data_IF_228431605496
#
_entry.id   IF_228431605496
#
_cell.length_a   1.000
_cell.length_b   1.000
_cell.length_c   1.000
_cell.angle_alpha   90.00
_cell.angle_beta   90.00
_cell.angle_gamma   90.00
#
_symmetry.space_group_name_H-M   'P 1'
#
loop_
_entity.id
_entity.type
_entity.pdbx_description
1 polymer ?
#
# COMPACT_ATOMS: atom_id res chain seq x y z
N UNK A 1 -17.78 -9.48 3.45
CA UNK A 1 -17.72 -8.68 2.86
C UNK A 1 -17.16 -8.29 1.45
N UNK A 2 -15.77 -8.16 1.69
CA UNK A 2 -14.55 -7.99 0.25
C UNK A 2 -15.20 -9.02 -0.67
N UNK A 3 -15.56 -10.10 -0.21
CA UNK A 3 -15.98 -11.15 -1.81
C UNK A 3 -17.36 -10.90 -2.26
N UNK A 4 -18.35 -10.23 -1.42
CA UNK A 4 -19.38 -9.89 -2.32
C UNK A 4 -19.35 -8.15 -3.12
N UNK A 5 -18.70 -7.35 -2.22
CA UNK A 5 -17.87 -6.01 -3.17
C UNK A 5 -17.28 -6.68 -4.64
N UNK A 6 -16.78 -7.38 -4.41
CA UNK A 6 -15.43 -8.21 -5.65
C UNK A 6 -17.01 -8.88 -6.86
N UNK A 7 -18.28 -9.38 -6.18
CA UNK A 7 -19.17 -9.68 -6.85
C UNK A 7 -19.73 -8.67 -8.56
N UNK A 8 -19.35 -7.30 -7.52
CA UNK A 8 -19.92 -6.30 -8.09
C UNK A 8 -19.04 -5.49 -8.76
N UNK A 9 -17.85 -5.98 -8.92
CA UNK A 9 -16.63 -5.32 -9.69
C UNK A 9 -16.21 -3.88 -8.52
N UNK A 10 -16.85 -3.98 -7.04
CA UNK A 10 -16.17 -2.62 -6.33
C UNK A 10 -14.61 -2.92 -5.95
N UNK A 11 -14.10 -2.18 -5.84
CA UNK A 11 -12.58 -2.44 -5.00
C UNK A 11 -12.78 -2.02 -3.44
N UNK A 12 -11.89 -2.57 -2.39
CA UNK A 12 -12.27 -2.95 -1.44
C UNK A 12 -11.00 -2.33 -0.46
N UNK A 13 -11.46 -0.92 0.26
CA UNK A 13 -10.15 -0.55 1.11
C UNK A 13 -10.42 -0.72 2.46
N UNK A 14 -9.16 -1.56 3.72
CA UNK A 14 -9.52 -2.02 4.74
C UNK A 14 -8.62 -0.42 5.45
N UNK A 15 -9.66 -0.15 6.62
CA UNK A 15 -8.99 0.74 7.38
C UNK A 15 -8.90 0.12 8.74
N UNK A 16 -7.33 -0.25 8.51
CA UNK A 16 -6.42 -1.47 9.71
C UNK A 16 -5.61 -0.51 10.64
N UNK A 17 -6.14 0.69 11.10
CA UNK A 17 -5.34 1.46 11.79
C UNK A 17 -5.58 0.80 13.32
N UNK A 18 -6.29 0.40 13.84
CA UNK A 18 -6.66 -0.65 15.20
C UNK A 18 -6.88 -1.69 15.04
N UNK A 19 -6.66 -2.53 13.57
CA UNK A 19 -6.47 -4.10 14.07
C UNK A 19 -4.83 -4.34 13.99
N UNK A 20 -4.43 -3.93 13.28
CA UNK A 20 -2.68 -3.98 12.87
C UNK A 20 -1.88 -3.53 14.26
N UNK A 21 -2.53 -3.70 15.41
CA UNK A 21 -1.56 -3.64 17.10
C UNK A 21 -2.00 -4.97 17.70
N UNK A 22 -3.35 -5.77 17.63
CA UNK A 22 -4.47 -5.80 18.14
C UNK A 22 -4.53 -7.70 17.72
N UNK A 23 -4.17 -7.69 15.94
CA UNK A 23 -3.98 -9.03 15.45
C UNK A 23 -3.21 -9.15 14.61
N UNK A 24 -2.60 -10.24 13.77
CA UNK A 24 -2.31 -10.92 12.97
C UNK A 24 -3.00 -10.20 11.83
N UNK A 25 -2.45 -9.37 10.58
CA UNK A 25 -2.96 -8.80 9.31
C UNK A 25 -2.38 -9.86 8.37
N UNK A 26 -3.00 -10.39 7.54
CA UNK A 26 -3.21 -11.20 6.40
C UNK A 26 -3.56 -10.64 4.92
N UNK A 27 -3.07 -9.75 4.23
CA UNK A 27 -3.96 -8.79 3.76
C UNK A 27 -4.30 -9.83 2.03
N UNK A 28 -3.27 -10.90 2.03
CA UNK A 28 -3.43 -12.07 0.85
C UNK A 28 -5.06 -12.99 1.47
N UNK A 29 -5.22 -13.17 2.90
CA UNK A 29 -5.88 -14.24 3.12
C UNK A 29 -7.28 -13.28 2.93
N UNK A 30 -7.59 -11.73 3.07
CA UNK A 30 -8.18 -11.25 3.50
C UNK A 30 -8.75 -10.80 1.95
N UNK A 31 -8.11 -10.54 1.19
CA UNK A 31 -8.19 -10.49 -0.14
C UNK A 31 -8.31 -8.95 -0.46
N UNK A 32 -8.26 -7.95 0.07
CA UNK A 32 -8.62 -6.32 0.13
C UNK A 32 -7.38 -5.83 -0.64
N UNK A 33 -8.24 -4.58 -1.76
CA UNK A 33 -7.37 -4.22 -3.00
C UNK A 33 -6.79 -2.93 -2.60
N UNK A 34 -7.06 -2.39 -1.22
CA UNK A 34 -6.14 -1.46 -0.18
C UNK A 34 -6.24 -1.86 1.06
N UNK A 35 -5.07 -1.51 1.91
CA UNK A 35 -4.53 -1.54 3.32
C UNK A 35 -4.30 -0.40 4.12
N UNK A 36 -4.51 0.23 5.00
CA UNK A 36 -3.68 1.51 5.60
C UNK A 36 -3.97 1.24 6.97
N UNK A 37 -2.84 1.86 7.74
CA UNK A 37 -2.72 2.12 8.98
C UNK A 37 -1.41 3.01 9.29
N UNK A 38 -1.30 3.18 10.55
CA UNK A 38 -0.78 4.69 10.94
C UNK A 38 0.32 3.88 12.34
N UNK A 39 1.67 4.61 12.15
CA UNK A 39 3.39 3.82 12.54
C UNK A 39 2.78 3.79 14.12
N UNK A 40 2.44 5.30 14.41
CA UNK A 40 2.49 5.90 15.79
C UNK A 40 0.93 4.78 16.18
N UNK A 41 0.25 3.86 15.76
CA UNK A 41 -1.13 3.34 16.36
C UNK A 41 -0.05 1.45 16.55
N UNK A 42 1.44 1.56 16.46
CA UNK A 42 1.69 0.75 16.27
C UNK A 42 2.89 0.88 17.29
N UNK A 43 3.00 1.41 17.91
CA UNK A 43 4.45 1.95 19.07
C UNK A 43 5.64 2.35 17.98
N UNK A 44 4.98 2.78 16.83
CA UNK A 44 6.28 3.33 15.64
C UNK A 44 6.48 4.89 16.06
N UNK A 45 7.10 6.10 15.21
CA UNK A 45 6.76 7.34 15.46
C UNK A 45 5.39 7.86 15.10
N UNK A 46 5.81 9.21 14.76
CA UNK A 46 4.43 9.76 14.30
C UNK A 46 5.24 10.57 13.33
N UNK A 47 3.91 10.20 12.36
CA UNK A 47 3.99 10.90 10.83
C UNK A 47 4.41 9.93 10.00
N UNK A 48 4.45 8.67 10.03
CA UNK A 48 4.74 7.53 9.50
C UNK A 48 3.13 7.02 9.00
N UNK A 49 3.26 6.22 8.60
CA UNK A 49 1.95 5.46 8.02
C UNK A 49 1.98 4.30 6.97
N UNK A 50 1.23 3.15 6.25
CA UNK A 50 1.39 2.71 5.49
C UNK A 50 0.35 2.56 4.34
N UNK A 51 0.30 2.61 3.30
CA UNK A 51 -1.00 1.79 2.08
C UNK A 51 -0.03 0.95 1.70
N UNK A 52 -0.62 -0.01 1.73
CA UNK A 52 -0.61 -1.67 0.74
C UNK A 52 -1.67 -1.39 -0.10
N UNK A 53 -1.43 -1.71 -1.37
CA UNK A 53 -2.30 -1.61 -2.56
C UNK A 53 -2.06 -3.16 -3.45
N UNK A 54 -2.65 -3.80 -4.09
CA UNK A 54 -2.37 -4.52 -5.03
C UNK A 54 -1.82 -4.52 -6.07
N UNK A 55 -0.62 -4.83 -6.50
CA UNK A 55 0.42 -4.31 -7.53
C UNK A 55 -0.23 -4.11 -9.10
N UNK A 56 -0.99 -4.86 -9.25
CA UNK A 56 -1.83 -4.52 -10.54
C UNK A 56 -2.65 -3.42 -10.17
N UNK A 57 -3.03 -3.13 -9.11
CA UNK A 57 -4.02 -1.74 -9.02
C UNK A 57 -3.10 -0.44 -8.98
N UNK A 58 -1.88 -1.13 -8.13
CA UNK A 58 -0.66 0.37 -8.18
C UNK A 58 -0.14 0.78 -9.53
N UNK A 59 -0.07 -0.05 -10.27
CA UNK A 59 0.87 -0.07 -11.68
C UNK A 59 -0.57 0.83 -12.69
N UNK A 60 -1.76 0.80 -12.61
CA UNK A 60 -2.19 1.28 -12.83
C UNK A 60 -2.87 2.66 -12.26
N UNK A 61 -2.52 3.25 -11.26
CA UNK A 61 -2.88 4.38 -10.52
C UNK A 61 -1.69 5.35 -10.95
N UNK A 62 -2.38 6.57 -11.21
CA UNK A 62 -1.22 7.57 -11.53
C UNK A 62 -0.41 8.40 -10.10
N UNK A 63 0.31 8.81 -10.26
CA UNK A 63 1.65 9.66 -9.08
C UNK A 63 0.24 10.81 -8.10
N UNK A 64 0.62 10.45 -7.11
CA UNK A 64 -0.39 11.33 -6.03
C UNK A 64 1.17 12.40 -5.96
N UNK A 65 1.45 12.67 -5.55
CA UNK A 65 2.97 13.63 -5.09
C UNK A 65 4.08 13.36 -5.60
N UNK A 66 4.46 14.65 -6.74
CA UNK A 66 5.65 14.32 -7.54
C UNK A 66 6.87 15.30 -7.35
N UNK A 67 8.04 15.05 -6.73
CA UNK A 67 9.05 15.61 -6.79
C UNK A 67 9.94 15.86 -8.32
N UNK A 68 10.69 16.94 -8.33
CA UNK A 68 11.49 17.12 -9.39
C UNK A 68 12.81 16.79 -8.53
N UNK A 69 13.42 15.55 -9.23
CA UNK A 69 14.71 15.60 -9.63
C UNK A 69 15.10 16.22 -10.27
N UNK A 70 16.24 17.13 -10.19
CA UNK A 70 16.89 17.28 -11.49
C UNK A 70 17.40 16.11 -12.10
N UNK A 71 17.13 16.15 -13.82
CA UNK A 71 17.90 14.60 -14.29
C UNK A 71 19.18 14.51 -14.75
N UNK A 72 20.06 14.98 -14.06
CA UNK A 72 21.65 15.14 -14.04
C UNK A 72 22.14 13.31 -13.31
N UNK A 73 22.03 12.63 -12.60
CA UNK A 73 22.28 11.86 -11.97
C UNK A 73 21.53 10.45 -11.92
N UNK A 74 20.77 10.41 -13.46
CA UNK A 74 20.01 9.04 -13.92
C UNK A 74 20.80 8.02 -14.33
N UNK A 75 22.14 7.13 -13.33
CA UNK A 75 22.35 5.80 -14.08
C UNK A 75 21.23 4.97 -13.66
N UNK A 76 21.22 3.87 -14.93
CA UNK A 76 20.35 2.65 -15.55
C UNK A 76 20.63 2.29 -14.04
N UNK A 77 18.94 1.92 -13.53
CA UNK A 77 19.63 0.88 -12.10
C UNK A 77 19.15 -0.76 -13.12
N UNK A 78 20.03 -1.12 -12.75
CA UNK A 78 19.62 -2.56 -12.99
C UNK A 78 18.58 -3.18 -12.62
N UNK A 79 17.68 -4.06 -13.06
CA UNK A 79 16.74 -4.62 -12.52
C UNK A 79 16.37 -5.40 -11.36
N UNK A 80 15.40 -5.10 -10.73
CA UNK A 80 15.11 -5.55 -9.17
C UNK A 80 13.84 -6.03 -9.28
N UNK A 81 13.32 -6.93 -9.66
CA UNK A 81 12.06 -7.67 -9.49
C UNK A 81 11.56 -8.04 -8.01
N UNK A 82 10.85 -6.56 -7.43
CA UNK A 82 10.59 -6.72 -5.97
C UNK A 82 8.53 -6.92 -6.07
N UNK A 83 8.32 -7.85 -6.59
CA UNK A 83 6.77 -7.99 -6.11
C UNK A 83 6.74 -7.71 -4.66
N UNK A 84 5.23 -7.29 -4.85
CA UNK A 84 4.58 -6.54 -3.63
C UNK A 84 5.06 -5.18 -3.45
N UNK A 85 4.69 -4.07 -3.71
CA UNK A 85 5.27 -2.95 -3.27
C UNK A 85 4.09 -1.83 -1.84
N UNK A 86 4.58 -2.21 -0.39
CA UNK A 86 3.72 -1.37 0.61
C UNK A 86 4.72 0.15 0.08
N UNK A 87 3.39 1.25 0.20
CA UNK A 87 4.47 2.89 -0.38
C UNK A 87 4.09 2.82 1.36
N UNK A 88 5.28 3.53 1.49
CA UNK A 88 5.22 4.19 2.87
C UNK A 88 5.44 6.03 2.68
N UNK A 89 4.22 6.87 3.19
CA UNK A 89 4.45 7.91 3.77
C UNK A 89 4.79 8.64 4.76
#
# INVERSE_FOLDING_TARGET
MIALARQHGAKVLVDGAQAVMHHAVDVQALDCDFYVFSGHKLYGPTGIGILYVKEALLQEMPPWEGGRVDDLDRQPDAGNDMGESALAF
#
